data_IF_697053720440
#
_entry.id   IF_697053720440
#
_cell.length_a   1.000
_cell.length_b   1.000
_cell.length_c   1.000
_cell.angle_alpha   90.00
_cell.angle_beta   90.00
_cell.angle_gamma   90.00
#
_symmetry.space_group_name_H-M   'P 1'
#
loop_
_entity.id
_entity.type
_entity.pdbx_description
1 polymer ?
#
# COMPACT_ATOMS: atom_id res chain seq x y z
N UNK A 1 -61.44 -12.68 23.56
CA UNK A 1 -60.49 -13.68 22.93
C UNK A 1 -59.83 -13.59 21.92
N UNK A 2 -58.77 -13.28 21.84
CA UNK A 2 -58.04 -13.34 20.59
C UNK A 2 -56.72 -13.76 20.56
N UNK A 3 -56.44 -14.88 19.98
CA UNK A 3 -55.51 -15.42 19.96
C UNK A 3 -54.53 -15.32 19.22
N UNK A 4 -52.97 -15.06 19.64
CA UNK A 4 -51.69 -14.63 19.55
C UNK A 4 -51.35 -16.05 18.79
N UNK A 5 -51.01 -16.23 17.19
CA UNK A 5 -50.43 -16.82 16.84
C UNK A 5 -48.57 -16.80 16.61
N UNK A 6 -48.23 -18.11 17.15
CA UNK A 6 -46.92 -18.22 18.05
C UNK A 6 -45.57 -18.38 16.38
N UNK A 7 -44.89 -17.50 16.76
CA UNK A 7 -43.63 -17.46 15.26
C UNK A 7 -42.99 -18.52 15.87
N UNK A 8 -42.49 -19.31 14.68
CA UNK A 8 -41.59 -20.46 14.61
C UNK A 8 -40.27 -20.32 14.47
N UNK A 9 -39.88 -20.51 15.40
CA UNK A 9 -37.94 -20.23 15.18
C UNK A 9 -37.72 -21.14 14.93
N UNK A 10 -37.24 -21.21 13.59
CA UNK A 10 -36.71 -22.43 12.36
C UNK A 10 -35.79 -21.90 11.80
N UNK A 11 -34.24 -21.82 11.46
CA UNK A 11 -33.15 -22.20 10.83
C UNK A 11 -31.83 -21.68 11.57
N UNK A 12 -31.83 -22.96 12.73
CA UNK A 12 -30.24 -22.97 12.62
C UNK A 12 -29.37 -23.47 11.44
N UNK A 13 -29.00 -23.59 9.86
CA UNK A 13 -28.57 -24.32 9.38
C UNK A 13 -26.73 -24.72 9.45
N UNK A 14 -26.66 -25.33 10.55
CA UNK A 14 -25.36 -25.68 10.47
C UNK A 14 -24.29 -25.96 9.20
N UNK A 15 -23.68 -25.36 8.70
CA UNK A 15 -23.08 -25.88 7.07
C UNK A 15 -21.37 -26.35 8.21
N UNK A 16 -21.61 -27.97 7.85
CA UNK A 16 -20.39 -28.69 7.75
C UNK A 16 -18.69 -28.23 7.15
N UNK A 17 -18.23 -27.92 7.86
CA UNK A 17 -16.97 -27.87 7.58
C UNK A 17 -15.72 -28.85 7.17
N UNK A 18 -15.98 -29.41 6.16
CA UNK A 18 -15.03 -30.32 5.88
C UNK A 18 -15.20 -30.66 4.35
N UNK A 19 -13.91 -29.81 3.56
CA UNK A 19 -13.46 -30.32 2.08
C UNK A 19 -12.32 -30.28 2.05
N UNK A 20 -11.63 -31.18 1.93
CA UNK A 20 -10.28 -31.32 1.71
C UNK A 20 -9.77 -30.33 0.73
N UNK A 21 -8.86 -29.82 0.95
CA UNK A 21 -7.72 -29.11 -0.01
C UNK A 21 -6.93 -29.60 -0.76
N UNK A 22 -8.19 -29.82 -2.02
CA UNK A 22 -7.60 -30.10 -3.41
C UNK A 22 -6.82 -29.40 -4.07
N UNK A 23 -5.14 -30.01 -4.35
CA UNK A 23 -3.85 -29.10 -4.22
C UNK A 23 -4.28 -29.21 -6.28
N UNK A 24 -5.57 -28.15 -6.49
CA UNK A 24 -5.30 -27.84 -7.74
C UNK A 24 -4.83 -26.20 -7.87
N UNK A 25 -3.67 -25.95 -7.73
CA UNK A 25 -3.50 -24.63 -8.05
C UNK A 25 -3.54 -24.78 -9.59
N UNK A 26 -4.68 -23.80 -10.44
CA UNK A 26 -4.82 -23.16 -11.45
C UNK A 26 -2.98 -22.97 -12.37
N UNK A 27 -3.32 -23.34 -13.77
CA UNK A 27 -2.16 -23.05 -14.15
C UNK A 27 -1.78 -21.81 -14.78
N UNK A 28 -2.38 -20.42 -14.06
CA UNK A 28 -2.21 -19.03 -14.52
C UNK A 28 -1.50 -18.60 -12.97
N UNK A 29 -1.47 -19.03 -12.29
CA UNK A 29 -1.15 -18.57 -11.54
C UNK A 29 0.86 -18.65 -10.83
N UNK A 30 1.03 -19.90 -11.43
CA UNK A 30 2.43 -20.65 -11.75
C UNK A 30 3.27 -19.67 -12.89
N UNK A 31 2.76 -19.29 -13.87
CA UNK A 31 3.24 -18.64 -15.02
C UNK A 31 3.61 -17.07 -14.07
N UNK A 32 2.92 -16.75 -13.36
CA UNK A 32 3.14 -14.98 -12.90
C UNK A 32 3.94 -15.60 -11.58
N UNK A 33 4.20 -16.16 -10.74
CA UNK A 33 5.31 -16.42 -9.78
C UNK A 33 6.67 -16.60 -10.57
N UNK A 34 6.83 -17.72 -11.99
CA UNK A 34 7.89 -17.86 -12.58
C UNK A 34 8.70 -16.84 -13.40
N UNK A 35 7.67 -15.58 -14.21
CA UNK A 35 7.62 -14.66 -14.20
C UNK A 35 8.51 -13.49 -13.44
N UNK A 36 8.36 -13.63 -12.54
CA UNK A 36 8.86 -12.68 -11.37
C UNK A 36 9.92 -13.40 -10.86
N UNK A 37 10.15 -14.51 -11.14
CA UNK A 37 11.73 -14.63 -10.61
C UNK A 37 12.47 -14.57 -11.36
N UNK A 38 12.11 -14.80 -12.88
CA UNK A 38 13.28 -15.03 -13.79
C UNK A 38 13.50 -13.42 -14.35
N UNK A 39 12.62 -12.73 -14.10
CA UNK A 39 13.02 -10.88 -14.02
C UNK A 39 14.26 -10.25 -12.79
N UNK A 40 14.38 -11.02 -12.12
CA UNK A 40 15.05 -10.49 -10.90
C UNK A 40 16.68 -11.88 -11.37
N UNK A 41 16.61 -12.44 -11.86
CA UNK A 41 17.98 -13.75 -12.08
C UNK A 41 18.75 -12.65 -13.17
N UNK A 42 17.95 -12.11 -14.26
CA UNK A 42 18.58 -10.86 -15.71
C UNK A 42 19.40 -9.92 -15.23
N UNK A 43 18.88 -8.79 -14.33
CA UNK A 43 19.39 -7.91 -13.72
C UNK A 43 21.02 -7.74 -13.47
N UNK A 44 21.38 -8.64 -13.10
CA UNK A 44 22.63 -8.63 -12.11
C UNK A 44 23.74 -9.46 -13.27
N UNK A 45 23.77 -9.39 -14.42
CA UNK A 45 24.88 -9.42 -14.87
C UNK A 45 26.04 -8.61 -15.51
N UNK A 46 27.19 -8.03 -14.42
CA UNK A 46 28.07 -7.70 -14.62
C UNK A 46 28.77 -7.56 -15.79
N UNK A 47 28.74 -6.71 -16.62
CA UNK A 47 29.89 -6.43 -18.13
C UNK A 47 30.80 -6.49 -17.30
N UNK A 48 31.50 -7.62 -17.87
CA UNK A 48 33.05 -7.63 -17.61
C UNK A 48 33.60 -7.37 -18.50
N UNK A 49 34.20 -5.96 -19.08
CA UNK A 49 35.42 -5.44 -20.08
C UNK A 49 36.14 -6.68 -19.91
N UNK A 50 36.64 -7.41 -20.63
CA UNK A 50 37.84 -7.60 -21.55
C UNK A 50 38.70 -6.62 -21.74
N UNK A 51 40.12 -6.92 -21.43
CA UNK A 51 41.86 -5.93 -22.06
C UNK A 51 41.46 -6.40 -23.11
N UNK A 52 42.01 -5.49 -24.21
CA UNK A 52 42.31 -5.64 -25.36
C UNK A 52 44.12 -5.64 -25.43
N UNK A 53 44.50 -6.35 -25.86
CA UNK A 53 45.92 -6.64 -26.03
C UNK A 53 46.38 -6.32 -27.49
N UNK A 54 47.70 -5.36 -27.16
CA UNK A 54 48.45 -5.02 -28.29
C UNK A 54 48.85 -3.20 -28.43
N UNK A 55 49.94 -3.08 -27.47
CA UNK A 55 50.96 -2.10 -27.62
C UNK A 55 52.15 -2.77 -27.58
N UNK A 56 53.16 -3.07 -27.97
CA UNK A 56 54.41 -2.93 -27.66
C UNK A 56 55.36 -1.80 -27.92
N UNK A 57 55.84 -0.98 -27.02
CA UNK A 57 56.82 -0.04 -26.71
C UNK A 57 58.28 -0.42 -26.34
N UNK A 58 58.87 0.05 -26.73
CA UNK A 58 60.05 -0.56 -26.79
C UNK A 58 60.65 0.25 -25.50
N UNK A 59 62.00 -0.55 -24.60
CA UNK A 59 62.63 0.35 -23.70
C UNK A 59 63.71 1.09 -23.98
N UNK A 60 63.66 2.51 -22.83
CA UNK A 60 65.04 3.05 -22.64
C UNK A 60 65.14 3.39 -21.61
N UNK A 61 66.45 2.61 -20.97
CA UNK A 61 66.89 2.49 -19.73
C UNK A 61 67.36 3.78 -19.13
N UNK A 62 66.79 4.61 -18.30
CA UNK A 62 67.09 5.82 -17.26
C UNK A 62 67.10 5.29 -15.90
N UNK A 63 68.12 5.21 -15.28
CA UNK A 63 68.56 4.63 -13.94
C UNK A 63 68.18 6.24 -12.93
N UNK A 64 67.34 6.36 -12.26
CA UNK A 64 67.17 6.83 -11.17
C UNK A 64 66.56 6.65 -9.80
N UNK A 65 66.80 6.67 -8.52
CA UNK A 65 66.24 6.51 -7.14
C UNK A 65 65.16 6.25 -7.41
N UNK A 66 65.08 5.16 -6.70
CA UNK A 66 63.41 4.63 -6.36
C UNK A 66 63.24 5.34 -5.10
N UNK A 67 62.82 6.38 -4.71
CA UNK A 67 62.34 6.73 -3.54
C UNK A 67 61.11 6.15 -3.32
N UNK A 68 60.40 4.94 -3.22
CA UNK A 68 59.07 4.59 -3.06
C UNK A 68 58.25 5.25 -1.98
N UNK A 69 57.36 6.50 -2.54
CA UNK A 69 56.66 7.14 -1.68
C UNK A 69 55.75 5.50 -0.98
N UNK A 70 55.32 4.69 -0.20
CA UNK A 70 54.43 4.22 0.11
C UNK A 70 52.94 5.33 0.04
N UNK A 71 52.44 5.84 -0.59
CA UNK A 71 51.09 5.78 -0.77
C UNK A 71 50.24 5.38 -0.04
N UNK A 72 50.35 5.62 1.33
CA UNK A 72 49.34 5.08 2.28
C UNK A 72 47.97 5.12 1.91
N UNK A 73 47.48 4.88 0.67
CA UNK A 73 45.70 5.37 0.59
C UNK A 73 44.92 4.25 1.58
N UNK A 74 44.71 5.68 2.30
CA UNK A 74 43.73 5.29 3.45
C UNK A 74 42.46 4.92 2.84
N UNK A 75 42.46 3.69 2.74
CA UNK A 75 40.34 3.56 2.34
C UNK A 75 40.14 3.52 3.17
N UNK A 76 39.05 4.72 3.00
CA UNK A 76 38.46 5.55 4.01
C UNK A 76 37.43 4.37 3.88
N UNK A 77 37.38 3.08 5.09
CA UNK A 77 36.29 2.07 5.14
C UNK A 77 34.43 2.55 5.51
N UNK A 78 34.45 3.27 4.19
CA UNK A 78 32.54 3.84 4.50
C UNK A 78 31.77 3.30 4.82
N UNK A 79 31.69 1.99 5.00
CA UNK A 79 31.01 0.94 5.39
C UNK A 79 30.56 1.08 6.89
N UNK A 80 30.40 2.03 7.30
CA UNK A 80 29.75 2.64 9.19
C UNK A 80 28.46 2.07 8.57
N UNK A 81 27.86 0.95 8.50
CA UNK A 81 26.22 0.58 8.70
C UNK A 81 25.84 1.63 10.01
N UNK A 82 25.01 2.45 9.65
CA UNK A 82 24.60 3.63 10.49
C UNK A 82 23.59 2.69 10.59
N UNK A 83 23.56 2.17 11.79
CA UNK A 83 22.42 0.80 12.53
C UNK A 83 20.88 1.90 12.76
N UNK A 84 21.43 3.45 13.49
CA UNK A 84 20.47 4.27 13.32
C UNK A 84 19.02 4.14 12.12
N UNK A 85 19.79 4.02 10.89
CA UNK A 85 18.73 4.43 9.43
C UNK A 85 18.03 3.19 9.54
N UNK A 86 18.32 2.00 10.00
CA UNK A 86 18.33 0.30 10.00
C UNK A 86 17.05 0.69 11.07
N UNK A 87 17.21 1.07 12.44
CA UNK A 87 15.95 1.40 13.31
C UNK A 87 14.72 2.31 12.98
N UNK A 88 14.74 3.27 12.26
CA UNK A 88 14.44 4.93 12.34
C UNK A 88 12.96 3.91 10.74
N UNK A 89 13.54 3.33 9.56
CA UNK A 89 13.13 2.64 9.30
C UNK A 89 12.00 1.51 9.41
N UNK A 90 12.39 0.57 9.90
CA UNK A 90 11.77 -0.34 11.09
C UNK A 90 10.68 0.28 11.48
N UNK A 91 10.69 1.71 12.81
CA UNK A 91 9.45 2.41 13.38
C UNK A 91 8.68 2.96 12.05
N UNK A 92 8.87 3.61 11.06
CA UNK A 92 7.99 4.04 10.13
C UNK A 92 7.12 3.00 9.95
N UNK A 93 7.87 1.40 8.91
CA UNK A 93 7.06 0.56 8.93
C UNK A 93 6.32 0.02 9.64
N UNK A 94 6.28 0.51 10.96
CA UNK A 94 5.52 -0.05 12.24
C UNK A 94 4.21 0.56 12.31
N UNK A 95 4.54 1.64 12.29
CA UNK A 95 3.77 2.99 12.92
C UNK A 95 3.05 3.12 11.41
N UNK A 96 3.04 3.25 10.38
CA UNK A 96 2.46 3.16 9.22
C UNK A 96 1.67 2.18 9.22
N UNK A 97 1.79 0.73 9.64
CA UNK A 97 1.37 -0.70 9.58
C UNK A 97 0.07 -0.24 11.01
N UNK A 98 0.69 0.03 11.64
CA UNK A 98 -0.26 0.28 13.13
C UNK A 98 -1.60 1.16 12.53
N UNK A 99 -1.55 2.62 11.80
CA UNK A 99 -2.33 2.97 11.31
C UNK A 99 -3.42 2.74 10.51
N UNK A 100 -2.87 1.87 9.70
CA UNK A 100 -3.44 1.04 8.39
C UNK A 100 -4.30 -0.13 9.40
N UNK A 101 -3.87 -0.83 9.86
CA UNK A 101 -4.33 -1.36 11.16
C UNK A 101 -5.45 -1.15 11.94
N UNK A 102 -5.31 -0.13 12.14
CA UNK A 102 -6.38 0.86 13.13
C UNK A 102 -7.90 1.44 11.81
N UNK A 103 -7.32 1.77 10.79
CA UNK A 103 -8.22 2.06 9.97
C UNK A 103 -9.04 0.57 9.63
N UNK A 104 -8.21 0.03 9.32
CA UNK A 104 -9.31 -1.77 8.84
C UNK A 104 -10.20 -1.69 10.42
N UNK A 105 -9.31 -1.73 11.59
CA UNK A 105 -10.98 -2.19 12.51
C UNK A 105 -11.74 -1.06 12.60
N UNK A 106 -11.48 0.10 12.47
CA UNK A 106 -12.22 1.37 12.52
C UNK A 106 -12.99 1.42 11.56
N UNK A 107 -13.21 1.20 10.22
CA UNK A 107 -13.98 1.04 9.72
C UNK A 107 -14.84 -0.16 9.18
N UNK A 108 -14.42 -1.24 9.88
CA UNK A 108 -15.40 -2.54 9.94
C UNK A 108 -16.61 -2.67 11.08
N UNK A 109 -16.16 -1.55 12.14
CA UNK A 109 -17.00 -0.96 13.80
C UNK A 109 -17.92 0.03 13.11
N UNK A 110 -17.33 1.11 12.55
CA UNK A 110 -18.44 2.09 11.49
C UNK A 110 -19.44 1.66 10.26
N UNK A 111 -18.61 1.27 9.58
CA UNK A 111 -19.17 1.35 8.09
C UNK A 111 -20.48 -0.22 8.41
N UNK A 112 -22.09 0.11 8.66
CA UNK A 112 -22.99 -0.66 8.92
C UNK A 112 -23.59 -0.40 7.15
N UNK A 113 -23.39 -1.04 6.30
CA UNK A 113 -24.11 -1.40 5.01
C UNK A 113 -25.32 -2.22 5.38
N UNK A 114 -25.42 -2.81 6.23
CA UNK A 114 -26.39 -3.58 6.56
C UNK A 114 -27.99 -3.39 7.47
N UNK A 115 -27.54 -2.21 7.87
CA UNK A 115 -28.17 -1.02 8.91
C UNK A 115 -29.31 -1.36 7.50
N UNK A 116 -30.87 -1.34 8.49
CA UNK A 116 -31.90 -0.63 7.80
C UNK A 116 -32.29 0.89 7.23
N UNK A 117 -31.84 1.90 8.01
CA UNK A 117 -31.44 2.85 7.76
C UNK A 117 -30.57 2.92 5.90
N UNK A 118 -29.15 2.39 6.15
CA UNK A 118 -28.79 2.26 4.70
C UNK A 118 -29.48 1.91 3.65
N UNK A 119 -30.21 1.08 3.78
CA UNK A 119 -31.20 -0.18 2.71
C UNK A 119 -31.77 0.73 2.42
N UNK A 120 -32.71 1.42 3.26
CA UNK A 120 -33.94 2.48 2.63
C UNK A 120 -33.26 3.74 1.91
N UNK A 121 -31.89 3.87 2.03
CA UNK A 121 -31.59 5.28 0.55
C UNK A 121 -31.47 4.63 -0.69
N UNK A 122 -31.81 5.59 -1.47
CA UNK A 122 -31.91 5.96 -3.09
C UNK A 122 -30.02 6.03 -3.46
N UNK A 123 -29.76 4.79 -3.46
CA UNK A 123 -28.35 4.39 -4.26
C UNK A 123 -28.21 5.08 -5.25
N UNK A 124 -27.16 6.20 -5.56
CA UNK A 124 -26.69 6.51 -6.91
C UNK A 124 -26.72 5.62 -7.99
N UNK A 125 -27.23 6.17 -9.13
CA UNK A 125 -27.02 4.73 -9.92
C UNK A 125 -25.28 4.55 -10.55
N UNK A 126 -24.62 5.26 -10.15
CA UNK A 126 -22.84 4.88 -10.61
C UNK A 126 -22.23 3.92 -9.40
N UNK A 127 -23.25 3.57 -8.20
CA UNK A 127 -22.58 3.00 -7.14
C UNK A 127 -22.23 2.01 -7.56
N UNK A 128 -20.68 1.17 -7.27
CA UNK A 128 -20.14 -0.21 -7.75
C UNK A 128 -21.24 -1.45 -7.26
N UNK A 129 -20.99 -2.61 -7.86
CA UNK A 129 -21.47 -3.63 -6.99
C UNK A 129 -20.83 -3.62 -5.89
N UNK A 130 -21.84 -4.29 -5.07
CA UNK A 130 -21.28 -4.90 -3.58
C UNK A 130 -20.00 -5.48 -3.57
N UNK A 131 -19.57 -7.07 -4.69
CA UNK A 131 -18.57 -7.75 -4.71
C UNK A 131 -17.12 -6.61 -4.99
N UNK A 132 -17.45 -5.39 -5.66
CA UNK A 132 -16.61 -4.08 -5.92
C UNK A 132 -15.99 -4.05 -4.93
N UNK A 133 -16.81 -3.04 -3.81
CA UNK A 133 -16.95 -2.54 -2.90
C UNK A 133 -16.15 -3.90 -1.82
N UNK A 134 -16.33 -4.97 -1.87
CA UNK A 134 -16.01 -5.96 -1.12
C UNK A 134 -13.94 -6.28 -1.23
N UNK A 135 -13.85 -6.08 -2.79
CA UNK A 135 -12.66 -6.23 -2.83
C UNK A 135 -11.78 -4.96 -2.96
N UNK A 136 -12.40 -3.86 -3.24
CA UNK A 136 -11.34 -2.80 -3.29
C UNK A 136 -10.76 -2.75 -1.36
N UNK A 137 -11.60 -3.13 -0.80
CA UNK A 137 -11.20 -3.06 0.53
C UNK A 137 -9.87 -3.68 1.42
N UNK A 138 -9.87 -4.61 1.23
CA UNK A 138 -8.41 -5.93 1.51
C UNK A 138 -7.41 -4.88 0.68
N UNK A 139 -7.46 -4.53 -0.90
CA UNK A 139 -6.60 -4.14 -1.44
C UNK A 139 -6.24 -3.09 -1.50
N UNK A 140 -6.88 -2.26 -0.83
CA UNK A 140 -6.36 -0.82 -0.41
C UNK A 140 -5.62 -1.11 1.23
N UNK A 141 -6.08 -1.71 2.11
CA UNK A 141 -4.92 -1.96 3.13
C UNK A 141 -3.96 -2.86 2.85
N UNK A 142 -3.80 -3.58 1.62
CA UNK A 142 -2.68 -4.11 1.48
C UNK A 142 -1.88 -3.20 0.92
N UNK A 143 -2.31 -2.56 -0.12
CA UNK A 143 -1.63 -1.33 -1.19
C UNK A 143 -0.95 -0.44 -0.23
N UNK A 144 -2.00 0.18 0.88
CA UNK A 144 -1.38 1.25 2.16
C UNK A 144 -0.16 0.79 3.13
N UNK A 145 -0.42 -0.55 3.27
CA UNK A 145 1.15 -1.59 4.22
C UNK A 145 2.36 -1.57 3.75
N UNK A 146 1.95 -2.26 2.26
CA UNK A 146 3.02 -2.41 1.42
C UNK A 146 3.94 -1.04 0.75
N UNK A 147 3.11 0.12 0.57
CA UNK A 147 3.33 0.95 0.21
C UNK A 147 4.47 1.56 1.61
N UNK A 148 3.99 1.67 2.59
CA UNK A 148 4.41 2.10 3.82
C UNK A 148 5.91 1.54 4.16
N UNK A 149 6.19 0.35 3.98
CA UNK A 149 7.37 -0.76 4.00
C UNK A 149 8.43 -0.17 3.12
N UNK A 150 7.92 -0.01 1.69
CA UNK A 150 8.93 0.18 0.70
C UNK A 150 9.39 1.65 0.51
N UNK A 151 8.35 2.68 1.16
CA UNK A 151 8.71 4.19 1.21
C UNK A 151 9.71 3.86 2.62
N UNK A 152 10.01 3.58 3.70
CA UNK A 152 10.54 3.02 4.59
C UNK A 152 11.92 2.77 4.25
N UNK A 153 11.94 1.69 3.11
CA UNK A 153 12.91 1.05 2.90
C UNK A 153 13.95 1.94 1.87
N UNK A 154 13.07 3.42 1.40
CA UNK A 154 13.89 3.32 -0.31
C UNK A 154 14.15 4.85 0.40
N UNK A 155 13.20 5.66 0.96
CA UNK A 155 13.40 7.41 0.90
C UNK A 155 13.64 7.92 2.04
N UNK A 156 13.80 8.97 2.23
CA UNK A 156 14.46 9.96 3.33
C UNK A 156 13.30 10.22 4.31
N UNK A 157 14.10 11.12 5.62
CA UNK A 157 13.10 10.98 6.94
C UNK A 157 12.63 11.87 6.80
N UNK A 158 12.43 12.95 5.69
CA UNK A 158 11.55 14.14 5.57
C UNK A 158 10.28 13.18 4.86
N UNK A 159 10.59 12.50 3.68
CA UNK A 159 9.46 11.62 3.36
C UNK A 159 8.62 10.97 3.81
N UNK A 160 9.26 9.93 4.97
CA UNK A 160 9.12 9.36 5.94
C UNK A 160 7.58 10.59 7.16
N UNK A 161 8.41 11.27 7.57
CA UNK A 161 7.35 12.42 7.82
C UNK A 161 6.23 12.26 7.46
N UNK A 162 6.06 13.23 6.06
CA UNK A 162 5.14 13.63 4.96
C UNK A 162 4.26 12.37 4.85
N UNK A 163 4.76 11.03 4.23
CA UNK A 163 3.80 10.04 4.80
C UNK A 163 3.16 9.29 5.50
N UNK A 164 3.88 9.92 6.90
CA UNK A 164 3.01 9.22 8.18
C UNK A 164 2.03 10.18 8.50
N UNK A 165 2.02 11.69 8.22
CA UNK A 165 1.22 12.30 8.44
C UNK A 165 0.24 12.74 7.74
N UNK A 166 0.90 12.58 6.37
CA UNK A 166 -0.63 12.22 5.03
C UNK A 166 -1.39 11.34 5.54
N UNK A 167 -1.07 10.79 5.54
CA UNK A 167 -1.34 8.79 5.97
C UNK A 167 -2.26 8.79 6.88
N UNK A 168 -1.96 9.37 8.56
CA UNK A 168 -2.77 9.87 9.55
C UNK A 168 -3.81 10.44 8.93
N UNK A 169 -3.64 11.93 8.34
CA UNK A 169 -4.71 12.76 8.26
C UNK A 169 -6.03 11.88 7.41
N UNK A 170 -5.38 11.34 6.27
CA UNK A 170 -6.34 10.44 5.07
C UNK A 170 -7.22 9.47 5.85
N UNK A 171 -6.65 9.13 7.12
CA UNK A 171 -7.57 7.87 8.03
C UNK A 171 -8.44 8.30 8.70
N UNK A 172 -7.97 9.19 9.24
CA UNK A 172 -8.86 10.00 10.35
C UNK A 172 -10.14 10.58 9.53
N UNK A 173 -9.97 11.64 8.11
CA UNK A 173 -10.96 11.96 7.95
C UNK A 173 -11.85 10.27 6.78
N UNK A 174 -11.04 9.13 6.19
CA UNK A 174 -12.00 8.48 6.13
C UNK A 174 -12.44 7.81 7.23
N UNK A 175 -12.22 7.97 7.96
CA UNK A 175 -12.83 7.15 9.88
C UNK A 175 -14.05 8.00 10.05
N UNK A 176 -13.74 9.58 9.87
CA UNK A 176 -14.85 10.60 10.18
C UNK A 176 -15.84 11.01 9.22
N UNK A 177 -15.46 10.05 7.98
CA UNK A 177 -16.29 9.94 7.07
C UNK A 177 -17.25 8.43 7.24
N UNK A 178 -16.79 7.63 8.14
CA UNK A 178 -17.71 6.79 8.08
C UNK A 178 -18.64 7.03 9.35
N UNK A 179 -18.29 7.72 10.41
CA UNK A 179 -18.41 8.41 11.42
C UNK A 179 -19.71 8.78 11.17
N UNK A 180 -19.56 9.89 10.34
CA UNK A 180 -20.98 10.75 9.80
C UNK A 180 -21.73 10.47 8.82
N UNK A 181 -21.46 9.17 8.32
CA UNK A 181 -22.52 8.77 7.40
C UNK A 181 -23.14 7.54 7.90
N UNK A 182 -22.35 6.97 8.72
CA UNK A 182 -23.18 5.75 9.39
C UNK A 182 -23.64 5.60 10.65
N UNK A 183 -23.37 7.11 11.52
CA UNK A 183 -23.81 7.25 12.76
C UNK A 183 -24.53 8.51 12.89
N UNK A 184 -24.15 9.23 12.83
CA UNK A 184 -24.87 10.59 12.58
C UNK A 184 -25.28 11.17 11.35
N UNK A 185 -25.69 10.44 10.27
CA UNK A 185 -26.71 10.54 9.37
C UNK A 185 -26.40 11.47 8.34
N UNK A 186 -25.12 12.29 8.54
CA UNK A 186 -24.82 13.36 7.69
C UNK A 186 -24.29 13.62 6.82
N UNK A 187 -25.19 13.19 5.47
CA UNK A 187 -24.91 12.86 4.23
C UNK A 187 -23.63 13.76 3.47
N UNK A 188 -24.20 14.99 3.48
CA UNK A 188 -22.92 16.02 2.86
C UNK A 188 -21.73 16.14 3.96
N UNK A 189 -22.07 16.84 5.23
CA UNK A 189 -20.58 16.62 6.07
C UNK A 189 -19.59 15.00 5.69
N UNK A 190 -20.15 14.08 5.59
CA UNK A 190 -19.42 13.00 4.99
C UNK A 190 -18.75 12.95 3.59
N UNK A 191 -19.54 13.66 2.87
CA UNK A 191 -19.03 13.84 1.50
C UNK A 191 -17.52 14.90 1.96
N UNK A 192 -18.04 15.84 2.43
CA UNK A 192 -16.71 16.87 2.80
C UNK A 192 -15.67 16.20 3.57
N UNK A 193 -15.63 15.36 4.44
CA UNK A 193 -14.75 14.19 5.17
C UNK A 193 -14.19 13.16 4.21
N UNK A 194 -14.95 12.69 3.01
CA UNK A 194 -13.64 12.10 2.05
C UNK A 194 -13.35 13.03 1.24
N UNK A 195 -13.79 14.27 0.73
CA UNK A 195 -12.73 14.99 0.09
C UNK A 195 -10.98 15.10 0.80
N UNK A 196 -11.21 15.49 2.06
CA UNK A 196 -10.15 16.15 3.01
C UNK A 196 -9.17 14.47 2.61
N UNK A 197 -10.32 13.17 2.57
CA UNK A 197 -9.37 12.07 2.82
C UNK A 197 -8.87 11.67 1.29
N UNK A 198 -9.18 12.40 0.15
CA UNK A 198 -8.64 12.24 -0.72
C UNK A 198 -7.74 13.54 -1.07
N UNK A 199 -7.26 14.44 -0.44
CA UNK A 199 -6.46 15.47 -0.83
C UNK A 199 -5.43 14.96 0.29
N UNK A 200 -5.51 14.94 1.26
CA UNK A 200 -4.86 14.20 1.92
C UNK A 200 -3.73 12.90 1.19
N UNK A 201 -4.76 11.96 0.58
CA UNK A 201 -3.72 10.62 -0.33
C UNK A 201 -3.20 11.30 -1.36
N UNK A 202 -2.97 12.72 -1.83
CA UNK A 202 -2.29 12.61 -2.79
C UNK A 202 -1.26 12.93 -2.59
N UNK A 203 -0.47 13.35 -1.55
CA UNK A 203 1.04 13.26 -1.01
C UNK A 203 1.74 11.61 -1.17
N UNK A 204 0.31 10.82 -0.56
CA UNK A 204 0.90 9.36 -0.65
C UNK A 204 1.10 8.64 -1.67
N UNK A 205 0.45 9.13 -2.86
CA UNK A 205 0.35 8.44 -4.22
C UNK A 205 2.23 9.59 -4.70
N UNK A 206 1.92 10.31 -4.87
CA UNK A 206 3.35 11.45 -5.64
C UNK A 206 4.39 10.48 -4.64
N UNK A 207 4.43 10.09 -3.32
CA UNK A 207 5.78 9.74 -2.49
C UNK A 207 5.53 8.38 -3.36
N UNK A 208 4.73 7.64 -3.21
CA UNK A 208 4.75 6.15 -4.42
C UNK A 208 5.53 6.20 -4.98
N UNK A 209 5.24 7.28 -6.14
CA UNK A 209 5.91 7.25 -7.18
C UNK A 209 7.63 7.62 -7.33
N UNK A 210 7.64 8.02 -6.42
CA UNK A 210 9.32 8.84 -6.24
C UNK A 210 10.03 7.30 -5.45
N UNK A 211 9.42 6.81 -4.77
CA UNK A 211 9.80 5.12 -4.39
C UNK A 211 10.12 4.47 -5.23
N UNK A 212 8.85 4.07 -6.44
CA UNK A 212 9.09 3.15 -7.87
C UNK A 212 8.12 3.43 -8.26
N UNK A 213 7.83 3.84 -9.68
CA UNK A 213 7.17 3.82 -10.96
C UNK A 213 5.91 3.09 -10.52
N UNK A 214 6.39 1.68 -10.54
CA UNK A 214 5.92 0.58 -10.27
C UNK A 214 4.46 0.90 -9.37
N UNK A 215 5.39 1.08 -7.96
CA UNK A 215 4.45 1.23 -6.91
C UNK A 215 3.57 2.34 -6.34
N UNK A 216 4.07 3.68 -7.63
CA UNK A 216 2.63 4.64 -7.69
C UNK A 216 2.04 4.06 -8.71
N UNK A 217 2.21 3.16 -9.66
CA UNK A 217 0.77 2.69 -10.37
C UNK A 217 -0.16 1.65 -9.81
N UNK A 218 0.56 1.43 -9.11
CA UNK A 218 -0.20 0.23 -8.28
C UNK A 218 -0.88 0.92 -6.91
N UNK A 219 -0.78 2.22 -7.07
CA UNK A 219 -1.23 3.13 -5.75
C UNK A 219 -2.31 3.68 -6.20
N UNK A 220 -2.55 4.38 -7.78
CA UNK A 220 -3.40 4.69 -8.33
C UNK A 220 -5.06 4.27 -8.22
N UNK A 221 -5.15 2.45 -8.17
CA UNK A 221 -6.38 2.47 -7.98
C UNK A 221 -6.87 2.68 -6.56
N UNK A 222 -6.36 3.03 -5.49
CA UNK A 222 -6.67 3.67 -3.99
C UNK A 222 -6.97 4.96 -4.03
N UNK A 223 -6.39 6.10 -5.00
CA UNK A 223 -6.97 6.98 -5.17
C UNK A 223 -8.11 7.45 -5.92
N UNK A 224 -8.16 6.22 -6.94
CA UNK A 224 -9.36 6.86 -7.99
C UNK A 224 -10.42 6.25 -6.94
N UNK A 225 -10.56 5.19 -6.16
CA UNK A 225 -11.41 4.70 -4.83
C UNK A 225 -11.78 5.63 -4.08
N UNK A 226 -11.04 6.99 -3.83
CA UNK A 226 -11.34 7.95 -2.74
C UNK A 226 -12.07 8.72 -3.01
N UNK A 227 -11.81 9.00 -4.75
CA UNK A 227 -12.57 9.97 -5.70
C UNK A 227 -13.90 9.35 -5.73
N UNK A 228 -14.10 8.35 -6.41
CA UNK A 228 -15.39 7.65 -6.71
C UNK A 228 -15.97 7.51 -5.32
N UNK A 229 -15.54 7.13 -4.27
CA UNK A 229 -16.12 7.25 -2.97
C UNK A 229 -16.68 8.75 -2.66
N UNK A 230 -16.06 9.67 -2.67
CA UNK A 230 -16.42 10.99 -2.35
C UNK A 230 -17.42 11.30 -3.34
N UNK A 231 -17.93 11.20 -4.59
CA UNK A 231 -18.78 11.41 -5.28
C UNK A 231 -20.35 10.42 -5.19
N UNK A 232 -20.15 9.26 -4.22
CA UNK A 232 -21.04 8.62 -4.31
C UNK A 232 -21.97 9.34 -2.89
N UNK A 233 -20.60 9.86 -2.17
CA UNK A 233 -21.52 10.55 -0.69
C UNK A 233 -22.29 11.53 -0.86
N UNK A 234 -21.75 12.45 -2.26
CA UNK A 234 -22.26 13.36 -2.21
C UNK A 234 -23.55 13.46 -3.21
N UNK A 235 -23.45 12.06 -3.81
CA UNK A 235 -25.52 11.38 -4.61
C UNK A 235 -25.87 11.38 -3.98
N UNK A 236 -25.44 10.37 -2.33
CA UNK A 236 -26.63 10.25 -1.08
C UNK A 236 -26.83 11.52 -0.61
N UNK A 237 -26.11 12.91 -0.96
CA UNK A 237 -26.56 14.09 0.22
C UNK A 237 -27.88 14.78 -1.11
N UNK A 238 -27.61 14.87 -2.60
CA UNK A 238 -27.96 15.17 -2.81
C UNK A 238 -29.87 15.09 -3.03
N UNK A 239 -30.28 13.83 -2.65
CA UNK A 239 -31.19 13.09 -2.60
C UNK A 239 -32.49 13.72 -1.45
#
# INVERSE_FOLDING_TARGET
MARVPAFQAGYAGSIPVTRSIDNKMTPSLRGVILLSMHWSLESGGAQRRLPSPGSSQSASAATAPVTRVISIRKRSDGSRHRPYLTVSRIIVGILGTTIVAFYAVGSRRLVATDSQWYRSLVKPAWQPPRIVIGLIWPYNFAMLTTATWVVASRLSNTQHLVWLMSLTLSVLAALAWAWLFFDRHRLFASGVALVFATLFAIPLLVISFNASPVLGFAFVPYQLWLVLATSIAFGFSAQ
#
